data_IF_026941444390
#
_entry.id   IF_026941444390
#
_cell.length_a   1.000
_cell.length_b   1.000
_cell.length_c   1.000
_cell.angle_alpha   90.00
_cell.angle_beta   90.00
_cell.angle_gamma   90.00
#
_symmetry.space_group_name_H-M   'P 1'
#
loop_
_entity.id
_entity.type
_entity.pdbx_description
1 polymer ?
#
# COMPACT_ATOMS: atom_id res chain seq x y z
N UNK A 1 -18.64 -1.28 -0.96
CA UNK A 1 -17.81 -0.58 -1.54
C UNK A 1 -17.06 -0.10 -2.33
N UNK A 2 -16.98 1.08 -2.88
CA UNK A 2 -16.65 1.62 -3.84
C UNK A 2 -14.91 1.61 -4.46
N UNK A 3 -14.30 1.37 -5.26
CA UNK A 3 -12.77 0.96 -5.35
C UNK A 3 -12.28 2.61 -4.94
N UNK A 4 -11.94 3.08 -4.03
CA UNK A 4 -10.87 4.09 -3.67
C UNK A 4 -9.60 3.83 -4.81
N UNK A 5 -9.48 5.09 -5.74
CA UNK A 5 -8.34 5.33 -6.43
C UNK A 5 -6.56 5.32 -5.60
N UNK A 6 -6.03 4.83 -6.07
CA UNK A 6 -4.59 5.02 -5.37
C UNK A 6 -4.11 5.79 -5.98
N UNK A 7 -3.70 7.42 -5.19
CA UNK A 7 -2.64 8.51 -6.62
C UNK A 7 -1.21 7.94 -6.56
N UNK A 8 -1.01 8.51 -7.68
CA UNK A 8 0.07 7.66 -8.58
C UNK A 8 1.09 8.96 -8.68
N UNK A 9 1.25 9.34 -7.95
CA UNK A 9 2.01 10.32 -7.74
C UNK A 9 3.63 9.63 -7.49
N UNK A 10 3.61 8.45 -7.08
CA UNK A 10 4.41 7.36 -6.43
C UNK A 10 4.42 6.43 -7.37
N UNK A 11 5.73 5.36 -7.79
CA UNK A 11 5.85 4.16 -8.66
C UNK A 11 5.10 3.03 -7.80
N UNK A 12 5.31 2.02 -8.14
CA UNK A 12 5.58 0.88 -7.15
C UNK A 12 6.51 0.27 -6.49
N UNK A 13 8.12 0.77 -7.63
CA UNK A 13 9.42 0.94 -7.27
C UNK A 13 9.53 1.66 -5.95
N UNK A 14 9.46 2.91 -5.99
CA UNK A 14 9.57 3.74 -5.10
C UNK A 14 9.14 3.41 -3.70
N UNK A 15 7.79 2.97 -3.80
CA UNK A 15 7.34 2.13 -2.78
C UNK A 15 7.92 1.34 -1.91
N UNK A 16 8.88 0.13 -2.77
CA UNK A 16 9.23 -0.57 -2.52
C UNK A 16 10.38 -0.49 -1.57
N UNK A 17 11.57 0.53 -2.53
CA UNK A 17 12.68 1.34 -2.08
C UNK A 17 12.27 2.11 -0.46
N UNK A 18 11.20 2.96 -0.26
CA UNK A 18 10.81 3.47 0.87
C UNK A 18 10.56 2.42 1.94
N UNK A 19 9.73 1.34 1.28
CA UNK A 19 9.38 -0.02 2.83
C UNK A 19 10.53 -0.78 3.23
N UNK A 20 11.71 -0.84 2.16
CA UNK A 20 13.16 -1.38 2.79
C UNK A 20 13.91 -0.30 3.39
N UNK A 21 14.00 0.57 3.68
CA UNK A 21 14.51 1.73 4.06
C UNK A 21 13.61 1.97 5.83
N UNK A 22 11.81 1.51 5.65
CA UNK A 22 11.59 1.80 6.58
C UNK A 22 11.57 0.78 8.08
N UNK A 23 11.95 1.86 9.19
CA UNK A 23 11.90 0.99 10.38
C UNK A 23 10.89 0.09 10.91
N UNK A 24 9.88 0.70 11.03
CA UNK A 24 8.36 0.19 11.37
C UNK A 24 7.48 -0.86 10.31
N UNK A 25 7.88 -1.90 11.17
CA UNK A 25 7.30 -3.54 10.03
C UNK A 25 5.88 -3.27 9.53
N UNK A 26 4.97 -2.46 10.53
CA UNK A 26 3.44 -2.41 9.87
C UNK A 26 3.90 -1.37 8.40
N UNK A 27 4.43 -0.13 8.63
CA UNK A 27 4.56 1.06 7.61
C UNK A 27 5.02 0.43 6.49
N UNK A 28 6.30 -0.83 6.21
CA UNK A 28 6.69 -1.11 5.36
C UNK A 28 5.43 -1.96 4.93
N UNK A 29 4.96 -2.64 5.65
CA UNK A 29 4.04 -3.45 4.73
C UNK A 29 2.81 -2.89 4.54
N UNK A 30 2.64 -2.13 5.23
CA UNK A 30 1.41 -1.22 4.10
C UNK A 30 1.48 -0.50 2.94
N UNK A 31 3.12 0.19 2.43
CA UNK A 31 3.83 0.31 1.34
C UNK A 31 4.07 -0.64 0.16
N UNK A 32 4.59 -2.07 0.89
CA UNK A 32 4.47 -3.20 -0.23
C UNK A 32 3.11 -4.09 -0.45
N UNK A 33 2.10 -3.56 -0.16
CA UNK A 33 0.60 -3.54 -0.41
C UNK A 33 -0.29 -2.70 -1.30
N UNK A 34 0.30 -1.44 -0.85
CA UNK A 34 -0.08 -0.47 -2.18
C UNK A 34 0.60 -0.62 -3.13
N UNK A 35 2.32 -1.00 -3.25
CA UNK A 35 2.82 -1.18 -4.41
C UNK A 35 2.25 -2.16 -5.51
N UNK A 36 1.83 -3.62 -4.75
CA UNK A 36 0.96 -4.71 -5.06
C UNK A 36 0.03 -4.01 -5.78
N UNK A 37 -0.74 -3.21 -5.35
CA UNK A 37 -2.31 -3.23 -5.84
C UNK A 37 -1.92 -2.12 -6.83
N UNK A 38 -1.09 -0.92 -7.15
CA UNK A 38 -0.56 -0.31 -7.91
C UNK A 38 -0.21 -1.42 -8.92
N UNK A 39 0.87 -1.91 -9.09
CA UNK A 39 0.90 -3.23 -10.16
C UNK A 39 0.00 -4.09 -10.74
N UNK A 40 -1.44 -3.25 -10.35
CA UNK A 40 -2.89 -4.11 -10.34
C UNK A 40 -3.63 -5.58 -10.08
N UNK A 41 -2.77 -5.82 -9.01
CA UNK A 41 -3.04 -6.63 -8.19
C UNK A 41 -4.62 -6.31 -7.48
N UNK A 42 -5.40 -7.52 -7.26
CA UNK A 42 -6.62 -6.96 -6.30
C UNK A 42 -6.31 -6.28 -4.56
N UNK A 43 -7.21 -5.79 -4.02
CA UNK A 43 -6.86 -5.42 -2.98
C UNK A 43 -6.54 -6.56 -1.94
N UNK A 44 -7.46 -7.66 -2.09
CA UNK A 44 -7.26 -8.77 -1.59
C UNK A 44 -6.11 -9.72 -1.63
N UNK A 45 -5.50 -9.96 -2.85
CA UNK A 45 -4.05 -10.28 -3.42
C UNK A 45 -3.33 -9.44 -2.62
N UNK A 46 -3.59 -8.20 -2.52
CA UNK A 46 -2.04 -7.38 -2.17
C UNK A 46 -1.62 -7.42 -0.53
N UNK A 47 -2.94 -7.14 0.27
CA UNK A 47 -3.35 -7.31 1.22
C UNK A 47 -2.72 -8.89 1.94
N UNK A 48 -3.13 -9.73 1.00
CA UNK A 48 -2.78 -11.01 1.62
C UNK A 48 -1.45 -11.56 1.58
N UNK A 49 0.07 -10.51 0.50
CA UNK A 49 0.83 -10.86 -0.37
C UNK A 49 1.77 -10.11 0.90
N UNK A 50 0.89 -9.33 1.66
CA UNK A 50 1.48 -7.89 2.79
C UNK A 50 1.57 -9.04 3.89
N UNK A 51 0.32 -9.49 4.19
CA UNK A 51 0.04 -10.42 5.61
C UNK A 51 -0.97 -9.52 6.28
N UNK A 52 -1.48 -8.54 5.40
CA UNK A 52 -2.41 -7.60 6.12
C UNK A 52 -4.08 -8.45 5.79
N UNK A 53 -4.86 -7.62 6.34
CA UNK A 53 -6.04 -7.90 6.09
C UNK A 53 -6.65 -7.23 5.12
N UNK A 54 -8.02 -7.50 4.25
CA UNK A 54 -8.36 -6.89 2.86
C UNK A 54 -8.58 -5.01 3.84
N UNK A 55 -9.45 -5.17 4.58
CA UNK A 55 -10.18 -3.65 5.36
C UNK A 55 -8.61 -3.00 5.67
N UNK A 56 -7.70 -3.43 6.05
CA UNK A 56 -6.19 -2.54 6.79
C UNK A 56 -5.94 -1.95 5.54
N UNK A 57 -5.71 -2.95 4.47
CA UNK A 57 -5.48 -2.32 3.13
C UNK A 57 -5.74 -1.02 2.72
N UNK A 58 -7.42 -1.20 2.52
CA UNK A 58 -8.16 0.12 2.77
C UNK A 58 -8.12 1.35 3.47
N UNK A 59 -8.24 1.18 4.81
CA UNK A 59 -7.70 1.85 5.44
C UNK A 59 -5.97 2.83 5.05
N UNK A 60 -5.37 2.04 4.82
CA UNK A 60 -3.74 2.42 4.17
C UNK A 60 -3.90 3.04 2.85
N UNK A 61 -4.72 2.59 2.23
CA UNK A 61 -4.76 3.43 1.08
C UNK A 61 -5.61 4.73 1.34
N UNK A 62 -6.11 4.85 2.11
CA UNK A 62 -7.24 6.14 2.49
C UNK A 62 -6.10 6.94 3.22
N UNK A 63 -5.29 6.72 4.06
CA UNK A 63 -4.45 7.21 4.51
C UNK A 63 -2.72 7.88 3.55
N UNK A 64 -2.30 6.93 2.98
CA UNK A 64 -1.77 6.93 1.81
C UNK A 64 -2.24 8.04 0.89
N UNK A 65 -3.70 8.37 0.36
CA UNK A 65 -4.08 8.99 -0.71
C UNK A 65 -4.14 10.66 0.19
N UNK A 66 -4.10 10.63 1.45
CA UNK A 66 -4.13 12.25 2.07
C UNK A 66 -2.79 12.43 2.79
N UNK A 67 -2.00 11.62 3.10
CA UNK A 67 -0.59 12.05 4.28
C UNK A 67 0.62 11.71 2.91
N UNK A 68 0.13 11.00 2.09
CA UNK A 68 1.78 10.29 1.43
C UNK A 68 2.17 8.99 2.29
N UNK A 69 3.39 8.55 1.59
CA UNK A 69 3.90 7.29 2.03
C UNK A 69 4.91 7.48 3.38
N UNK A 70 5.10 8.65 4.15
CA UNK A 70 5.41 9.20 4.81
C UNK A 70 4.18 8.38 6.56
#
# INVERSE_FOLDING_TARGET
MAALRIRQDYSPSDLRQRAARERDTRASLRLLAIANALEGMTRTEAARLAGMERQALHDAILRFNVEGPD
#
